data_IF_395612533302
#
_entry.id   IF_395612533302
#
_cell.length_a   1.000
_cell.length_b   1.000
_cell.length_c   1.000
_cell.angle_alpha   90.00
_cell.angle_beta   90.00
_cell.angle_gamma   90.00
#
_symmetry.space_group_name_H-M   'P 1'
#
loop_
_entity.id
_entity.type
_entity.pdbx_description
1 polymer ?
#
# COMPACT_ATOMS: atom_id res chain seq x y z
N UNK A 1 29.28 -22.36 10.06
CA UNK A 1 29.91 -21.69 11.08
C UNK A 1 29.71 -20.71 11.45
N UNK A 2 29.06 -19.72 11.92
CA UNK A 2 28.60 -17.95 12.04
C UNK A 2 29.42 -17.62 12.94
N UNK A 3 30.70 -17.46 12.96
CA UNK A 3 31.77 -16.87 13.77
C UNK A 3 31.37 -15.55 14.62
N UNK A 4 31.91 -16.25 16.19
CA UNK A 4 31.27 -14.82 17.32
C UNK A 4 31.33 -13.45 16.38
N UNK A 5 32.44 -12.63 15.59
CA UNK A 5 32.24 -11.81 14.91
C UNK A 5 31.33 -11.08 14.01
N UNK A 6 30.17 -12.41 13.83
CA UNK A 6 28.76 -12.05 12.91
C UNK A 6 27.84 -11.49 13.68
N UNK A 7 28.04 -11.59 15.38
CA UNK A 7 26.83 -10.96 16.32
C UNK A 7 27.01 -9.59 16.54
N UNK A 8 28.12 -8.66 16.58
CA UNK A 8 28.70 -7.45 16.51
C UNK A 8 28.58 -6.71 16.05
N UNK A 9 28.37 -7.25 13.94
CA UNK A 9 28.29 -6.23 12.90
C UNK A 9 26.60 -5.33 13.55
N UNK A 10 27.01 -4.10 13.11
CA UNK A 10 26.05 -3.46 12.96
C UNK A 10 24.93 -3.56 12.00
N UNK A 11 23.36 -3.94 12.00
CA UNK A 11 22.15 -4.16 11.55
C UNK A 11 22.21 -2.98 10.03
N UNK A 12 22.44 -3.73 8.83
CA UNK A 12 22.27 -2.15 8.17
C UNK A 12 20.86 -1.97 7.40
N UNK A 13 20.69 -0.80 6.69
CA UNK A 13 19.12 -0.83 6.25
C UNK A 13 19.71 0.46 4.80
N UNK A 14 18.99 0.05 3.93
CA UNK A 14 19.00 1.10 2.86
C UNK A 14 17.62 1.51 2.37
N UNK A 15 17.53 2.64 2.53
CA UNK A 15 16.35 3.62 2.25
C UNK A 15 16.61 4.21 0.99
N UNK A 16 15.39 3.97 -0.46
CA UNK A 16 15.64 4.88 -1.43
C UNK A 16 14.45 5.78 -1.43
N UNK A 17 14.59 6.42 -3.05
CA UNK A 17 13.52 7.63 -2.76
C UNK A 17 13.07 8.46 -2.14
N UNK A 18 14.08 9.22 -1.39
CA UNK A 18 13.93 10.02 -0.70
C UNK A 18 12.63 10.14 0.49
N UNK A 19 12.25 8.32 1.40
CA UNK A 19 12.23 8.61 2.10
C UNK A 19 12.20 9.23 3.54
N UNK A 20 10.74 9.62 3.82
CA UNK A 20 10.97 10.70 5.37
C UNK A 20 11.92 10.33 6.40
N UNK A 21 12.26 11.26 6.24
CA UNK A 21 13.78 11.16 8.13
C UNK A 21 13.56 11.00 9.23
N UNK A 22 12.28 10.60 9.52
CA UNK A 22 11.92 10.31 10.66
C UNK A 22 12.10 8.61 10.43
N UNK A 23 11.46 7.93 9.77
CA UNK A 23 11.67 6.55 9.43
C UNK A 23 13.75 6.56 9.64
N UNK A 24 14.60 7.36 8.88
CA UNK A 24 15.84 6.79 9.31
C UNK A 24 16.11 6.83 10.53
N UNK A 25 15.80 8.36 11.45
CA UNK A 25 16.06 8.60 12.92
C UNK A 25 15.52 7.33 13.48
N UNK A 26 14.17 6.75 13.31
CA UNK A 26 13.66 5.59 14.05
C UNK A 26 14.27 4.12 13.58
N UNK A 27 14.65 3.55 12.37
CA UNK A 27 16.13 2.43 12.25
C UNK A 27 17.43 2.68 12.93
N UNK A 28 17.67 3.97 13.27
CA UNK A 28 18.95 5.02 13.62
C UNK A 28 18.86 4.13 15.29
N UNK A 29 17.72 4.59 15.97
CA UNK A 29 17.69 4.77 17.19
C UNK A 29 17.50 3.48 17.38
N UNK A 30 16.92 2.48 16.52
CA UNK A 30 17.41 0.86 16.86
C UNK A 30 18.02 0.21 16.76
N UNK A 31 19.66 1.29 16.30
CA UNK A 31 20.63 0.25 16.49
C UNK A 31 21.20 0.11 14.65
N UNK A 32 20.68 0.56 13.90
CA UNK A 32 20.69 0.14 12.49
C UNK A 32 21.22 1.04 11.87
N UNK A 33 22.66 1.07 10.52
CA UNK A 33 23.67 1.78 10.29
C UNK A 33 22.19 2.25 9.04
N UNK A 34 22.19 3.29 8.50
CA UNK A 34 20.94 3.61 7.92
C UNK A 34 21.79 4.35 6.36
N UNK A 35 21.76 3.83 5.19
CA UNK A 35 21.81 4.57 3.87
C UNK A 35 21.07 5.29 3.21
N UNK A 36 21.13 6.32 2.70
CA UNK A 36 20.06 7.07 1.96
C UNK A 36 20.53 6.94 0.78
N UNK A 37 19.69 6.70 0.03
CA UNK A 37 19.77 7.43 -1.71
C UNK A 37 18.30 8.09 -2.46
N UNK A 38 18.44 9.14 -3.03
CA UNK A 38 17.53 10.38 -3.13
C UNK A 38 16.73 9.56 -4.70
N UNK A 39 17.39 8.52 -5.34
CA UNK A 39 16.78 8.22 -6.70
C UNK A 39 16.31 6.87 -6.06
N UNK A 40 15.67 6.44 -7.34
CA UNK A 40 15.65 4.53 -7.28
C UNK A 40 16.75 4.18 -8.08
N UNK A 41 16.67 3.20 -7.97
CA UNK A 41 17.92 1.70 -8.57
C UNK A 41 17.20 1.12 -9.36
N UNK A 42 17.97 1.50 -10.57
CA UNK A 42 17.89 -0.06 -11.77
C UNK A 42 17.89 -0.75 -11.17
N UNK A 43 17.86 -2.70 -11.23
CA UNK A 43 17.63 -3.57 -10.81
C UNK A 43 19.44 -4.11 -10.96
N UNK A 44 20.06 -3.74 -11.70
CA UNK A 44 21.69 -4.53 -11.26
C UNK A 44 22.14 -3.24 -10.23
N UNK A 45 21.96 -1.94 -10.43
CA UNK A 45 22.09 -1.02 -9.05
C UNK A 45 21.98 -1.41 -8.15
N UNK A 46 20.38 -1.86 -8.13
CA UNK A 46 19.86 -2.84 -6.69
C UNK A 46 20.74 -3.74 -5.57
N UNK A 47 20.95 -4.85 -6.78
CA UNK A 47 21.88 -6.18 -6.50
C UNK A 47 23.33 -5.58 -6.25
N UNK A 48 23.57 -4.76 -6.74
CA UNK A 48 24.92 -4.37 -6.23
C UNK A 48 24.90 -3.98 -4.77
N UNK A 49 23.99 -2.83 -4.32
CA UNK A 49 24.07 -2.15 -3.24
C UNK A 49 23.28 -3.08 -1.94
N UNK A 50 23.00 -4.18 -2.46
CA UNK A 50 22.36 -5.39 -1.38
C UNK A 50 23.76 -5.81 -0.26
N UNK A 51 24.51 -6.05 -0.23
CA UNK A 51 25.17 -6.58 0.12
C UNK A 51 25.34 -5.97 1.75
N UNK A 52 25.34 -7.10 2.32
CA UNK A 52 25.24 -6.78 4.02
C UNK A 52 23.68 -5.74 4.40
N UNK A 53 23.01 -5.37 3.57
CA UNK A 53 21.51 -5.22 3.86
C UNK A 53 20.78 -5.95 4.37
N UNK A 54 20.39 -5.88 5.46
CA UNK A 54 18.75 -6.57 6.07
C UNK A 54 17.38 -5.68 6.23
N UNK A 55 17.32 -4.55 5.78
CA UNK A 55 16.23 -3.98 5.32
C UNK A 55 16.57 -3.39 4.47
N UNK A 56 15.32 -3.47 3.44
CA UNK A 56 15.34 -2.39 2.45
C UNK A 56 13.99 -1.35 2.19
N UNK A 57 14.31 -0.49 2.22
CA UNK A 57 13.12 0.54 2.14
C UNK A 57 13.03 1.63 0.77
N UNK A 58 11.91 1.07 -0.26
CA UNK A 58 11.59 1.55 -1.12
C UNK A 58 10.32 2.03 -1.19
N UNK A 59 10.11 2.99 -2.07
CA UNK A 59 8.82 4.07 -2.39
C UNK A 59 8.11 2.98 -3.76
N UNK A 60 7.69 3.84 -4.63
CA UNK A 60 6.72 3.53 -5.98
C UNK A 60 7.89 3.36 -7.03
N UNK A 61 8.99 4.02 -7.57
CA UNK A 61 9.87 3.50 -8.66
C UNK A 61 10.64 2.35 -8.79
N UNK A 62 11.69 2.36 -7.26
CA UNK A 62 12.52 1.07 -7.35
C UNK A 62 11.41 -0.32 -7.88
N UNK A 63 12.05 -1.31 -8.40
CA UNK A 63 11.30 -2.22 -8.70
C UNK A 63 12.24 -3.85 -8.08
N UNK A 64 11.53 -4.07 -6.95
CA UNK A 64 11.93 -5.47 -6.29
C UNK A 64 11.94 -6.79 -6.88
N UNK A 65 12.11 -6.85 -8.05
CA UNK A 65 12.10 -8.29 -9.27
C UNK A 65 12.38 -9.77 -9.01
N UNK A 66 12.23 -10.45 -8.99
CA UNK A 66 12.37 -11.85 -8.97
C UNK A 66 14.01 -12.18 -8.96
N UNK A 67 14.77 -11.55 -9.58
CA UNK A 67 16.27 -11.55 -9.87
C UNK A 67 16.83 -10.55 -9.03
N UNK A 68 16.67 -9.72 -8.64
CA UNK A 68 16.63 -9.49 -6.98
C UNK A 68 16.58 -10.36 -6.03
N UNK A 69 15.50 -11.05 -5.67
CA UNK A 69 15.60 -11.93 -4.62
C UNK A 69 16.19 -13.15 -4.24
N UNK A 70 16.64 -13.35 -5.90
CA UNK A 70 17.57 -14.99 -6.64
C UNK A 70 18.80 -14.38 -6.14
N UNK A 71 19.05 -13.12 -6.12
CA UNK A 71 20.42 -12.89 -6.08
C UNK A 71 21.19 -13.02 -5.21
N UNK A 72 23.19 -13.83 -5.00
CA UNK A 72 23.66 -14.24 -3.70
C UNK A 72 23.89 -12.63 -3.20
N UNK A 73 23.52 -11.39 -3.53
CA UNK A 73 23.74 -10.31 -2.88
C UNK A 73 22.50 -9.91 -1.53
N UNK A 74 21.73 -10.80 -1.49
CA UNK A 74 20.65 -10.12 -1.27
C UNK A 74 20.37 -11.95 0.03
N UNK A 75 21.49 -12.10 -0.13
CA UNK A 75 21.22 -13.13 1.17
C UNK A 75 20.91 -13.10 2.84
N UNK A 76 21.15 -11.76 2.82
CA UNK A 76 20.85 -10.93 4.30
C UNK A 76 19.86 -10.02 4.36
N UNK A 77 19.18 -10.06 3.38
CA UNK A 77 18.26 -9.49 3.23
C UNK A 77 16.81 -10.07 3.92
N UNK A 78 16.17 -9.75 4.62
CA UNK A 78 15.43 -10.08 6.04
C UNK A 78 13.92 -9.35 5.64
N UNK A 79 13.74 -8.10 5.58
CA UNK A 79 12.55 -7.37 4.98
C UNK A 79 12.76 -6.36 4.09
N UNK A 80 11.23 -6.18 3.02
CA UNK A 80 11.58 -5.08 2.44
C UNK A 80 10.15 -4.30 2.75
N UNK A 81 10.41 -3.01 3.00
CA UNK A 81 9.29 -1.90 3.56
C UNK A 81 9.28 -1.09 1.91
N UNK A 82 8.18 -1.19 1.53
CA UNK A 82 7.16 0.08 0.53
C UNK A 82 6.91 0.92 1.10
N UNK A 83 7.58 2.50 1.59
CA UNK A 83 6.90 3.54 1.80
C UNK A 83 5.89 4.21 1.09
N UNK A 84 4.89 3.31 0.93
CA UNK A 84 3.53 3.74 0.07
C UNK A 84 2.92 2.68 0.36
N UNK A 85 1.62 3.01 -0.32
CA UNK A 85 0.16 2.62 -0.35
C UNK A 85 0.62 0.62 -1.07
N UNK A 86 0.55 0.79 -2.30
CA UNK A 86 1.20 -0.03 -3.27
C UNK A 86 2.52 -1.04 -3.39
N UNK A 87 1.99 -2.40 -3.62
CA UNK A 87 3.25 -3.05 -3.09
C UNK A 87 3.32 -3.87 -4.81
N UNK A 88 3.45 -3.20 -5.91
CA UNK A 88 3.16 -3.59 -7.79
C UNK A 88 4.67 -3.56 -7.95
N UNK A 89 5.48 -2.71 -7.67
CA UNK A 89 7.06 -2.95 -7.69
C UNK A 89 7.64 -4.16 -7.04
N UNK A 90 7.05 -4.72 -6.06
CA UNK A 90 7.45 -5.59 -5.44
C UNK A 90 6.96 -7.54 -5.99
N UNK A 91 7.86 -8.56 -6.75
CA UNK A 91 7.12 -9.80 -6.76
C UNK A 91 7.22 -10.33 -5.56
N UNK A 92 5.91 -9.99 -4.70
CA UNK A 92 5.43 -10.62 -3.81
C UNK A 92 5.72 -12.59 -3.19
N UNK A 93 5.47 -12.99 -4.63
CA UNK A 93 5.78 -14.81 -4.45
C UNK A 93 7.33 -14.96 -4.31
N UNK A 94 8.20 -14.21 -4.95
CA UNK A 94 9.27 -14.26 -5.38
C UNK A 94 10.02 -13.97 -3.56
N UNK A 95 9.63 -12.66 -3.08
CA UNK A 95 10.21 -12.18 -1.91
C UNK A 95 9.35 -13.62 -0.69
N UNK A 96 8.68 -14.54 -0.93
CA UNK A 96 8.19 -15.60 -0.28
C UNK A 96 8.92 -16.24 0.18
N UNK A 97 9.40 -16.67 -1.40
CA UNK A 97 10.21 -17.93 -1.70
C UNK A 97 12.01 -18.07 -1.16
N UNK A 98 12.14 -16.14 -1.05
CA UNK A 98 13.44 -15.91 -0.58
C UNK A 98 13.58 -15.86 1.01
N UNK A 99 12.11 -16.37 1.87
CA UNK A 99 12.15 -15.92 2.95
C UNK A 99 12.05 -14.74 3.76
N UNK A 100 11.86 -13.55 2.76
CA UNK A 100 12.00 -11.72 2.78
C UNK A 100 10.21 -11.55 3.16
N UNK A 101 10.22 -10.93 4.23
CA UNK A 101 8.85 -10.14 4.23
C UNK A 101 8.64 -8.82 3.75
N UNK A 102 7.23 -8.67 3.54
CA UNK A 102 6.97 -6.84 2.94
C UNK A 102 6.29 -6.37 3.54
N UNK A 103 6.21 -5.60 3.88
CA UNK A 103 4.95 -4.67 4.41
C UNK A 103 4.85 -3.17 4.09
N UNK A 104 4.03 -2.65 3.78
CA UNK A 104 3.68 -1.46 3.25
C UNK A 104 2.63 -0.65 4.22
N UNK A 105 2.86 0.67 3.72
CA UNK A 105 1.57 1.97 5.00
C UNK A 105 0.49 1.80 4.07
N UNK A 106 -0.62 0.73 4.15
CA UNK A 106 -2.32 0.50 3.71
C UNK A 106 -3.08 1.78 4.38
N UNK A 107 -2.90 2.28 5.19
CA UNK A 107 -3.81 3.68 5.44
C UNK A 107 -3.16 4.85 5.82
N UNK A 108 -1.94 5.19 5.87
CA UNK A 108 -1.19 6.52 6.13
C UNK A 108 -1.70 7.75 5.74
N UNK A 109 -1.82 7.43 4.18
CA UNK A 109 -2.42 8.19 3.51
C UNK A 109 -4.04 8.79 3.07
N UNK A 110 -4.79 7.75 4.14
CA UNK A 110 -5.99 7.84 3.88
C UNK A 110 -6.58 9.82 3.79
N UNK A 111 -6.14 9.94 4.92
CA UNK A 111 -7.27 11.44 5.04
C UNK A 111 -6.58 12.68 4.44
N UNK A 112 -5.42 12.27 3.58
CA UNK A 112 -5.23 13.34 2.55
C UNK A 112 -5.88 13.00 1.18
N UNK A 113 -5.99 11.78 0.58
CA UNK A 113 -6.99 11.61 -0.15
C UNK A 113 -7.84 11.99 0.07
N UNK A 114 -8.64 11.92 0.68
CA UNK A 114 -10.16 12.40 1.18
C UNK A 114 -9.97 13.82 1.53
N UNK A 115 -9.32 14.32 1.67
CA UNK A 115 -9.41 16.03 1.87
C UNK A 115 -9.39 16.72 0.60
N UNK A 116 -8.65 15.68 -0.54
CA UNK A 116 -8.34 16.02 -1.89
C UNK A 116 -9.46 15.91 -2.70
N UNK A 117 -10.18 15.00 -2.19
CA UNK A 117 -11.46 14.57 -2.87
C UNK A 117 -12.60 15.67 -2.81
N UNK A 118 -13.09 15.92 -1.38
CA UNK A 118 -13.69 16.85 -0.89
C UNK A 118 -13.29 18.09 -1.63
N UNK A 119 -12.28 18.68 -1.64
CA UNK A 119 -11.71 20.10 -2.25
C UNK A 119 -12.09 19.84 -3.73
N UNK A 120 -11.82 19.03 -4.38
CA UNK A 120 -12.48 18.52 -6.11
C UNK A 120 -13.60 18.89 -6.34
N UNK A 121 -14.31 17.76 -5.38
CA UNK A 121 -16.12 17.89 -5.76
C UNK A 121 -16.37 19.51 -5.34
N UNK A 122 -16.32 19.72 -4.54
CA UNK A 122 -16.70 21.24 -4.22
C UNK A 122 -15.95 22.47 -5.17
N UNK A 123 -14.58 22.27 -5.48
CA UNK A 123 -14.15 22.94 -6.94
C UNK A 123 -14.72 22.78 -7.98
N UNK A 124 -15.40 21.48 -7.97
CA UNK A 124 -15.75 21.17 -9.66
C UNK A 124 -17.96 21.52 -9.25
N UNK A 125 -18.10 21.45 -8.94
CA UNK A 125 -19.60 21.76 -8.65
C UNK A 125 -19.37 23.37 -8.06
N UNK A 126 -18.76 23.65 -7.73
CA UNK A 126 -18.36 25.69 -8.12
C UNK A 126 -18.00 26.16 -9.40
N UNK A 127 -17.70 24.71 -10.48
CA UNK A 127 -16.68 25.32 -11.77
C UNK A 127 -15.59 25.92 -11.03
N UNK A 128 -14.84 26.48 -10.04
CA UNK A 128 -13.18 26.74 -9.43
C UNK A 128 -12.92 27.04 -11.31
N UNK A 129 -11.72 25.61 -11.26
CA UNK A 129 -10.95 26.00 -12.24
C UNK A 129 -10.92 26.87 -13.80
N UNK A 130 -12.44 26.74 -14.19
CA UNK A 130 -12.38 27.42 -15.24
C UNK A 130 -12.99 29.34 -14.71
N UNK A 131 -13.36 29.60 -13.78
CA UNK A 131 -13.38 30.93 -13.06
C UNK A 131 -11.99 31.63 -12.71
N UNK A 132 -11.94 30.74 -12.11
CA UNK A 132 -9.78 31.15 -12.05
C UNK A 132 -9.40 31.46 -13.11
N UNK A 133 -9.00 30.30 -14.23
CA UNK A 133 -8.83 30.65 -15.30
C UNK A 133 -8.46 32.09 -15.74
N UNK A 134 -10.17 32.53 -16.06
CA UNK A 134 -11.16 33.82 -16.47
C UNK A 134 -10.65 34.35 -16.03
N UNK A 135 -10.92 34.91 -14.40
CA UNK A 135 -9.85 35.73 -13.72
C UNK A 135 -8.27 36.24 -14.05
N UNK A 136 -7.72 35.22 -14.50
CA UNK A 136 -6.27 35.17 -14.80
C UNK A 136 -5.88 35.86 -16.47
N UNK A 137 -7.01 35.65 -16.81
CA UNK A 137 -7.59 35.77 -18.41
C UNK A 137 -7.77 37.61 -18.78
N UNK A 138 -8.15 38.21 -17.16
CA UNK A 138 -8.56 39.06 -16.82
C UNK A 138 -10.67 39.49 -17.33
N UNK A 139 -11.00 38.33 -17.59
CA UNK A 139 -12.48 37.94 -17.64
C UNK A 139 -13.12 37.91 -16.26
N UNK A 140 -14.22 38.65 -16.16
CA UNK A 140 -14.70 38.87 -14.79
C UNK A 140 -16.79 38.23 -15.17
N UNK A 141 -16.43 36.91 -14.72
CA UNK A 141 -17.46 36.13 -15.02
C UNK A 141 -18.47 35.87 -13.60
N UNK A 142 -19.93 36.47 -13.13
CA UNK A 142 -19.83 36.30 -12.22
C UNK A 142 -21.16 35.57 -12.20
N UNK A 143 -21.73 34.95 -13.21
CA UNK A 143 -22.57 33.54 -13.50
C UNK A 143 -22.53 32.97 -12.06
N UNK A 144 -23.85 33.00 -11.92
CA UNK A 144 -24.14 31.25 -11.53
C UNK A 144 -24.54 30.57 -12.03
N UNK A 145 -24.82 30.54 -13.24
CA UNK A 145 -24.65 29.28 -14.02
C UNK A 145 -23.94 27.89 -14.58
N UNK A 146 -24.42 26.59 -13.85
CA UNK A 146 -24.25 25.80 -13.80
C UNK A 146 -22.97 25.02 -12.26
N UNK A 147 -23.27 26.49 -11.18
CA UNK A 147 -22.25 26.29 -10.03
C UNK A 147 -23.17 25.61 -9.17
N UNK A 148 -23.19 25.17 -8.15
CA UNK A 148 -24.24 24.39 -7.35
C UNK A 148 -23.13 23.97 -5.61
N UNK A 149 -24.20 24.37 -4.94
CA UNK A 149 -23.47 24.00 -3.56
C UNK A 149 -23.58 22.03 -3.63
N UNK A 150 -22.92 21.71 -2.48
CA UNK A 150 -22.14 20.12 -2.35
C UNK A 150 -23.59 19.98 -1.45
N UNK A 151 -24.26 20.98 -0.46
CA UNK A 151 -25.39 19.99 0.83
C UNK A 151 -26.49 19.92 0.06
N UNK A 152 -27.30 18.57 0.08
CA UNK A 152 -28.41 17.75 -0.52
C UNK A 152 -27.79 16.69 -1.81
N UNK A 153 -26.80 17.35 -2.48
CA UNK A 153 -26.28 16.60 -2.88
C UNK A 153 -26.26 15.22 -2.96
N UNK A 154 -26.07 14.59 -3.98
CA UNK A 154 -25.98 12.27 -3.54
C UNK A 154 -24.09 12.64 -4.26
N UNK A 155 -23.40 12.01 -3.54
CA UNK A 155 -22.22 11.39 -3.43
C UNK A 155 -22.52 9.85 -3.80
N UNK A 156 -22.20 9.60 -4.57
CA UNK A 156 -21.50 7.91 -5.15
C UNK A 156 -19.77 7.09 -4.93
N UNK A 157 -19.46 6.33 -4.11
CA UNK A 157 -18.23 5.75 -3.94
C UNK A 157 -18.45 4.41 -4.07
N UNK A 158 -17.69 4.44 -4.96
CA UNK A 158 -17.05 3.16 -6.09
C UNK A 158 -16.21 2.63 -5.27
N UNK A 159 -15.51 1.40 -4.54
CA UNK A 159 -15.17 0.92 -3.31
C UNK A 159 -15.03 1.60 -2.19
N UNK A 160 -15.71 0.98 -0.77
CA UNK A 160 -15.96 1.13 0.29
C UNK A 160 -14.89 0.40 1.70
N UNK A 161 -13.61 0.72 0.83
CA UNK A 161 -12.47 1.04 1.74
C UNK A 161 -11.87 2.01 2.51
N UNK A 162 -11.00 2.04 3.32
CA UNK A 162 -10.37 2.49 4.51
C UNK A 162 -10.72 4.09 3.82
N UNK A 163 -10.33 4.72 2.31
CA UNK A 163 -10.68 6.13 1.48
C UNK A 163 -12.13 5.94 1.84
N UNK A 164 -12.96 5.46 1.19
CA UNK A 164 -14.65 5.46 0.58
C UNK A 164 -15.60 5.53 2.37
N UNK A 165 -14.89 4.77 3.23
CA UNK A 165 -15.68 4.78 4.39
C UNK A 165 -15.12 5.84 5.57
N UNK A 166 -14.13 6.47 5.51
CA UNK A 166 -13.46 8.07 5.84
C UNK A 166 -14.26 9.01 5.35
N UNK A 167 -14.31 9.00 3.95
CA UNK A 167 -15.29 10.07 2.87
C UNK A 167 -16.46 9.71 3.38
N UNK A 168 -16.74 9.14 3.52
CA UNK A 168 -18.68 8.91 3.43
C UNK A 168 -18.74 9.59 4.92
N UNK A 169 -17.69 9.73 5.88
CA UNK A 169 -18.54 10.52 7.14
C UNK A 169 -18.19 11.91 6.94
N UNK A 170 -17.17 12.52 6.45
CA UNK A 170 -16.98 13.99 6.09
C UNK A 170 -17.58 14.46 4.72
N UNK A 171 -18.41 13.98 3.79
CA UNK A 171 -19.47 14.80 2.85
C UNK A 171 -20.43 14.03 3.80
N UNK A 172 -20.73 13.54 4.33
CA UNK A 172 -22.40 13.72 5.21
C UNK A 172 -22.08 14.60 5.99
N UNK A 173 -20.96 15.65 7.06
CA UNK A 173 -20.66 16.52 7.38
C UNK A 173 -20.76 18.26 6.93
N UNK A 174 -20.69 17.94 5.09
CA UNK A 174 -20.91 18.75 4.26
C UNK A 174 -22.52 18.76 4.24
N UNK A 175 -23.35 17.73 4.89
CA UNK A 175 -24.53 17.80 4.21
C UNK A 175 -25.21 16.87 2.83
N UNK A 176 -24.10 16.41 2.45
CA UNK A 176 -23.88 15.28 1.33
C UNK A 176 -24.91 14.27 1.61
N UNK A 177 -25.91 13.59 0.75
CA UNK A 177 -26.32 12.25 0.53
C UNK A 177 -25.51 11.21 0.63
N UNK A 178 -24.70 10.46 0.41
CA UNK A 178 -24.08 9.49 0.49
C UNK A 178 -24.83 7.90 0.34
N UNK A 179 -23.95 7.10 -1.01
CA UNK A 179 -24.48 6.06 -1.49
C UNK A 179 -23.24 5.38 -1.91
N UNK A 180 -22.80 4.12 -1.31
CA UNK A 180 -21.53 3.71 -1.91
C UNK A 180 -22.23 2.38 -3.28
N UNK A 181 -21.16 1.50 -3.51
CA UNK A 181 -21.30 0.15 -4.01
C UNK A 181 -19.74 -0.26 -3.82
N UNK A 182 -19.86 -1.78 -3.43
CA UNK A 182 -18.85 -2.39 -2.59
C UNK A 182 -18.86 -4.23 -3.45
N UNK A 183 -17.89 -4.30 -3.79
CA UNK A 183 -18.19 -6.26 -4.21
C UNK A 183 -17.98 -7.14 -2.98
N UNK A 184 -17.02 -6.68 -1.55
CA UNK A 184 -17.49 -6.98 -0.51
C UNK A 184 -18.48 -6.51 0.26
N UNK A 185 -19.10 -7.39 1.40
CA UNK A 185 -20.51 -6.90 2.32
C UNK A 185 -19.80 -5.91 3.08
N UNK A 186 -20.11 -4.70 3.45
CA UNK A 186 -19.42 -3.22 3.74
C UNK A 186 -20.36 -2.92 5.18
N UNK A 187 -19.84 -2.27 6.03
CA UNK A 187 -20.80 -2.08 7.26
C UNK A 187 -21.00 -0.57 6.61
N UNK A 188 -22.22 -0.09 6.54
CA UNK A 188 -22.14 1.03 6.02
C UNK A 188 -21.80 2.17 7.69
N UNK A 189 -21.41 3.68 7.33
CA UNK A 189 -21.18 3.96 8.19
C UNK A 189 -21.72 5.42 7.87
N UNK A 190 -22.67 5.96 9.06
CA UNK A 190 -23.34 7.82 9.38
C UNK A 190 -24.66 7.34 8.15
N UNK A 191 -24.76 7.78 7.60
CA UNK A 191 -25.99 8.27 6.41
C UNK A 191 -26.08 7.26 5.00
N UNK A 192 -24.74 6.97 5.15
CA UNK A 192 -24.19 5.81 3.77
C UNK A 192 -25.17 4.58 3.42
N UNK A 193 -25.61 5.16 1.99
CA UNK A 193 -26.49 3.82 1.71
C UNK A 193 -26.21 2.92 0.88
N UNK A 194 -25.76 1.71 1.20
CA UNK A 194 -25.40 0.86 0.11
C UNK A 194 -26.45 0.37 -1.32
N UNK A 195 -25.92 0.84 -2.42
CA UNK A 195 -26.26 -0.29 -3.74
C UNK A 195 -25.90 -1.36 -3.86
N UNK A 196 -26.67 -2.27 -4.41
CA UNK A 196 -26.77 -3.59 -4.72
C UNK A 196 -25.93 -3.63 -6.02
N UNK A 197 -25.69 -3.07 -7.30
CA UNK A 197 -25.21 -2.57 -7.76
C UNK A 197 -24.71 -1.68 -8.36
N UNK A 198 -23.66 -1.84 -9.25
CA UNK A 198 -23.00 -0.51 -9.36
C UNK A 198 -23.69 0.66 -10.36
N UNK A 199 -24.42 0.03 -11.87
CA UNK A 199 -25.94 0.71 -12.19
C UNK A 199 -26.75 1.43 -11.10
N UNK A 200 -27.38 0.44 -9.94
CA UNK A 200 -27.81 1.52 -9.29
C UNK A 200 -27.45 2.56 -8.54
N UNK A 201 -25.92 2.65 -8.19
CA UNK A 201 -25.28 3.86 -7.91
C UNK A 201 -25.14 4.59 -9.19
N UNK A 202 -24.56 4.68 -9.91
CA UNK A 202 -24.74 5.28 -11.00
C UNK A 202 -25.87 6.36 -11.94
N UNK A 203 -26.69 5.36 -11.68
CA UNK A 203 -28.30 6.05 -12.03
C UNK A 203 -28.77 6.76 -10.67
N UNK A 204 -28.73 6.93 -9.37
CA UNK A 204 -29.05 7.06 -8.05
C UNK A 204 -28.09 8.77 -8.01
N UNK A 205 -26.77 8.72 -8.33
CA UNK A 205 -25.92 10.05 -7.59
C UNK A 205 -25.89 11.01 -8.53
N UNK A 206 -25.46 12.26 -8.36
CA UNK A 206 -25.02 13.42 -9.03
C UNK A 206 -23.58 13.52 -8.78
N UNK A 207 -22.64 12.82 -8.59
CA UNK A 207 -20.96 12.63 -8.09
C UNK A 207 -20.46 11.53 -7.97
N UNK A 208 -19.74 10.85 -8.49
CA UNK A 208 -19.24 9.64 -8.78
C UNK A 208 -17.44 9.76 -8.54
N UNK A 209 -17.15 8.81 -7.16
CA UNK A 209 -16.04 9.17 -7.00
C UNK A 209 -15.30 7.73 -6.89
N UNK A 210 -14.33 7.01 -7.41
CA UNK A 210 -13.42 6.04 -7.38
C UNK A 210 -12.18 5.76 -6.57
N UNK A 211 -12.68 4.94 -5.51
CA UNK A 211 -11.79 4.41 -4.53
C UNK A 211 -11.26 2.51 -4.14
N UNK A 212 -11.59 2.23 -5.66
CA UNK A 212 -10.66 0.97 -6.00
C UNK A 212 -9.38 0.36 -5.79
N UNK A 213 -9.04 -0.88 -5.18
CA UNK A 213 -7.54 -1.13 -5.47
C UNK A 213 -6.85 -1.15 -6.75
N UNK A 214 -5.74 -1.69 -6.74
CA UNK A 214 -5.24 -2.39 -8.17
C UNK A 214 -5.17 -3.52 -8.72
N UNK A 215 -6.56 -4.23 -8.08
CA UNK A 215 -6.49 -5.65 -9.03
C UNK A 215 -6.69 -5.48 -9.89
N UNK A 216 -5.92 -6.96 -10.95
CA UNK A 216 -6.51 -7.06 -12.83
C UNK A 216 -7.93 -6.62 -12.71
N UNK A 217 -8.97 -7.32 -12.07
CA UNK A 217 -10.20 -7.45 -12.40
C UNK A 217 -11.30 -6.06 -12.19
N UNK A 218 -10.59 -4.84 -11.58
CA UNK A 218 -10.45 -3.17 -11.60
C UNK A 218 -10.25 -2.46 -13.41
N UNK A 219 -9.60 -3.59 -14.09
CA UNK A 219 -8.78 -2.47 -15.47
C UNK A 219 -9.89 -2.40 -16.50
N UNK A 220 -10.41 -1.27 -16.75
CA UNK A 220 -11.94 -1.04 -17.58
C UNK A 220 -13.10 -1.06 -17.16
N UNK A 221 -12.92 -0.66 -15.48
CA UNK A 221 -14.41 -0.57 -14.66
C UNK A 221 -15.11 0.02 -15.60
N UNK A 222 -14.58 1.43 -15.52
CA UNK A 222 -15.27 2.79 -16.18
C UNK A 222 -14.62 3.08 -17.84
N UNK A 223 -15.94 2.40 -18.48
CA UNK A 223 -15.97 2.80 -20.24
C UNK A 223 -17.49 3.89 -20.01
N UNK A 224 -17.48 3.72 -21.57
CA UNK A 224 -18.62 4.44 -22.52
C UNK A 224 -19.79 4.07 -21.76
N UNK A 225 -20.33 2.17 -21.33
CA UNK A 225 -21.44 2.40 -20.82
C UNK A 225 -21.53 2.23 -19.37
N UNK A 226 -20.67 2.71 -18.49
CA UNK A 226 -20.82 3.09 -17.16
C UNK A 226 -20.73 5.06 -17.00
N UNK A 227 -20.03 5.61 -17.94
CA UNK A 227 -20.45 6.58 -18.15
C UNK A 227 -22.04 7.05 -19.03
N UNK A 228 -22.28 6.47 -19.59
CA UNK A 228 -23.65 6.74 -20.13
C UNK A 228 -24.87 6.10 -19.20
N UNK A 229 -24.56 5.67 -17.80
CA UNK A 229 -25.84 5.44 -16.71
C UNK A 229 -25.88 6.37 -16.16
N UNK A 230 -24.27 7.32 -15.58
CA UNK A 230 -24.44 8.22 -15.44
C UNK A 230 -25.31 9.66 -15.16
N UNK A 231 -25.91 9.67 -14.38
CA UNK A 231 -26.78 10.72 -14.28
C UNK A 231 -26.36 12.84 -15.41
N UNK A 232 -27.38 12.87 -16.20
CA UNK A 232 -26.54 13.98 -16.97
C UNK A 232 -26.13 15.23 -15.86
N UNK A 233 -24.92 15.42 -16.58
CA UNK A 233 -24.21 16.59 -15.87
C UNK A 233 -23.86 16.25 -13.88
N UNK A 234 -23.25 15.05 -14.31
CA UNK A 234 -22.53 14.58 -13.27
C UNK A 234 -21.07 14.98 -13.47
N UNK A 235 -20.63 14.73 -12.01
CA UNK A 235 -19.46 14.72 -11.81
C UNK A 235 -18.54 13.25 -11.60
N UNK A 236 -17.48 13.57 -11.60
CA UNK A 236 -16.45 12.37 -12.52
C UNK A 236 -15.30 12.64 -11.19
N UNK A 237 -14.94 11.70 -10.34
CA UNK A 237 -13.46 11.50 -9.88
C UNK A 237 -12.93 10.20 -9.77
N UNK A 238 -11.47 10.11 -10.00
CA UNK A 238 -10.79 8.96 -9.94
C UNK A 238 -9.24 9.47 -9.11
N UNK A 239 -8.78 8.96 -8.17
CA UNK A 239 -8.11 9.43 -7.17
C UNK A 239 -7.97 7.90 -6.77
N UNK A 240 -7.42 6.86 -7.74
CA UNK A 240 -7.62 5.63 -7.29
C UNK A 240 -6.40 4.86 -8.25
N UNK A 241 -6.59 4.23 -9.47
CA UNK A 241 -6.06 3.87 -10.57
C UNK A 241 -6.31 4.47 -11.71
N UNK A 242 -4.82 4.38 -12.60
CA UNK A 242 -5.31 5.25 -13.56
C UNK A 242 -6.46 4.21 -15.26
N UNK A 243 -5.44 3.03 -14.90
CA UNK A 243 -5.83 1.56 -15.79
C UNK A 243 -7.62 1.50 -15.59
N UNK A 244 -8.31 2.04 -14.18
CA UNK A 244 -9.65 1.37 -14.15
C UNK A 244 -10.32 2.53 -15.16
N UNK A 245 -9.78 3.66 -15.63
CA UNK A 245 -11.12 4.14 -16.52
C UNK A 245 -10.54 4.55 -17.68
N UNK A 246 -11.57 3.98 -18.68
CA UNK A 246 -11.25 4.84 -20.37
C UNK A 246 -11.18 6.34 -20.35
N UNK A 247 -10.25 6.86 -20.93
CA UNK A 247 -10.63 8.07 -20.97
C UNK A 247 -10.67 8.86 -22.15
N UNK A 248 -10.59 8.23 -23.14
CA UNK A 248 -11.48 8.61 -24.46
C UNK A 248 -12.82 8.55 -24.01
N UNK A 249 -13.83 7.12 -23.45
CA UNK A 249 -14.74 7.88 -22.94
C UNK A 249 -15.05 8.24 -22.09
N UNK A 250 -14.58 9.07 -21.02
CA UNK A 250 -14.28 10.06 -20.12
C UNK A 250 -14.37 11.00 -20.80
N UNK A 251 -13.51 11.89 -21.83
CA UNK A 251 -13.27 12.68 -22.93
C UNK A 251 -14.84 12.90 -23.33
N UNK A 252 -14.69 12.25 -24.38
CA UNK A 252 -16.60 12.36 -25.24
C UNK A 252 -17.47 12.83 -24.33
N UNK A 253 -17.94 12.10 -22.88
CA UNK A 253 -18.63 12.17 -22.26
C UNK A 253 -18.76 14.01 -21.70
N UNK A 254 -17.40 14.27 -21.52
CA UNK A 254 -16.94 15.63 -20.85
C UNK A 254 -17.04 16.80 -22.34
N UNK A 255 -17.17 16.65 -23.95
CA UNK A 255 -17.21 16.92 -24.62
C UNK A 255 -18.29 17.59 -25.14
N UNK A 256 -19.58 16.61 -24.39
CA UNK A 256 -21.10 16.41 -24.53
C UNK A 256 -21.53 17.15 -23.54
N UNK A 257 -20.90 17.37 -22.28
CA UNK A 257 -21.65 18.18 -21.66
C UNK A 257 -22.23 16.34 -20.82
N UNK A 258 -22.48 15.55 -20.91
CA UNK A 258 -23.04 14.75 -20.49
C UNK A 258 -22.64 14.54 -18.64
N UNK A 259 -20.87 14.97 -18.71
CA UNK A 259 -19.89 14.97 -17.70
C UNK A 259 -20.11 16.38 -17.32
N UNK A 260 -20.12 17.31 -16.45
CA UNK A 260 -20.18 18.17 -16.10
C UNK A 260 -18.54 18.92 -15.77
N UNK A 261 -18.32 17.87 -15.33
CA UNK A 261 -16.52 17.94 -14.18
C UNK A 261 -16.06 16.77 -14.13
N UNK A 262 -14.66 16.64 -14.02
CA UNK A 262 -13.79 15.65 -13.78
C UNK A 262 -12.73 15.87 -13.05
N UNK A 263 -12.52 14.91 -12.14
CA UNK A 263 -10.66 15.60 -11.37
C UNK A 263 -10.42 14.11 -11.41
N UNK A 264 -8.92 14.05 -11.86
CA UNK A 264 -8.44 13.00 -12.05
C UNK A 264 -7.17 12.99 -12.03
N UNK A 265 -6.44 12.40 -10.79
CA UNK A 265 -5.22 12.15 -9.96
C UNK A 265 -4.04 11.29 -10.63
N UNK A 266 -5.17 9.94 -11.43
CA UNK A 266 -3.89 9.04 -11.30
C UNK A 266 -4.14 8.73 -12.97
N UNK A 267 -3.21 7.93 -14.11
CA UNK A 267 -2.95 8.27 -15.49
C UNK A 267 -2.82 6.92 -16.03
N UNK A 268 -3.09 6.04 -16.57
CA UNK A 268 -3.06 4.66 -17.47
C UNK A 268 -1.26 4.96 -17.89
N UNK A 269 -0.92 6.05 -17.82
CA UNK A 269 0.26 6.28 -18.66
C UNK A 269 1.00 7.38 -17.43
N UNK A 270 1.84 7.33 -16.33
CA UNK A 270 2.74 8.45 -16.01
C UNK A 270 4.07 8.85 -16.49
N UNK A 271 3.96 9.57 -15.64
CA UNK A 271 5.75 10.39 -16.39
C UNK A 271 6.61 9.54 -15.42
N UNK A 272 8.19 8.85 -15.58
CA UNK A 272 8.73 8.33 -14.46
C UNK A 272 9.75 9.39 -13.71
N UNK A 273 10.24 9.89 -14.29
CA UNK A 273 11.13 11.34 -13.99
C UNK A 273 10.36 12.84 -14.12
N UNK A 274 10.89 13.60 -13.16
CA UNK A 274 10.69 15.21 -13.26
C UNK A 274 11.54 15.86 -14.03
N UNK A 275 10.01 16.24 -15.38
CA UNK A 275 10.62 16.87 -16.50
C UNK A 275 10.30 16.23 -17.64
N UNK A 276 10.00 14.85 -17.54
CA UNK A 276 8.93 14.05 -18.64
C UNK A 276 7.65 14.57 -19.01
N UNK A 277 7.46 14.62 -20.17
CA UNK A 277 6.24 14.84 -20.75
C UNK A 277 4.94 14.33 -20.29
N UNK A 278 3.89 14.95 -19.56
CA UNK A 278 3.28 14.48 -19.52
C UNK A 278 2.03 14.86 -20.11
N UNK A 279 1.13 13.81 -21.08
CA UNK A 279 0.45 13.37 -22.70
C UNK A 279 -0.70 12.91 -21.64
N UNK A 280 -1.94 13.82 -22.25
CA UNK A 280 -3.46 13.17 -21.95
C UNK A 280 -4.18 13.55 -22.63
N UNK A 281 -5.54 13.05 -23.34
CA UNK A 281 -6.38 13.40 -24.05
C UNK A 281 -7.50 14.37 -23.01
N UNK A 282 -7.35 14.09 -21.87
CA UNK A 282 -7.47 15.23 -21.02
C UNK A 282 -7.58 16.69 -20.98
N UNK A 283 -6.53 17.25 -21.54
CA UNK A 283 -5.56 17.93 -21.14
C UNK A 283 -6.56 19.48 -21.89
N UNK A 284 -6.87 20.29 -21.01
CA UNK A 284 -7.88 21.28 -21.97
C UNK A 284 -8.84 21.51 -22.07
N UNK A 285 -9.32 20.29 -21.21
CA UNK A 285 -10.84 20.27 -21.00
C UNK A 285 -11.63 20.99 -20.14
N UNK A 286 -12.80 21.66 -20.60
CA UNK A 286 -13.34 22.49 -19.38
C UNK A 286 -13.66 22.24 -18.26
N UNK A 287 -13.68 22.87 -17.06
CA UNK A 287 -14.15 21.97 -15.68
C UNK A 287 -13.41 21.11 -15.22
N UNK A 288 -12.35 20.55 -16.06
CA UNK A 288 -11.22 19.18 -15.43
C UNK A 288 -10.12 19.20 -14.81
N UNK A 289 -10.18 19.05 -13.63
CA UNK A 289 -8.72 19.00 -12.57
C UNK A 289 -8.17 17.74 -12.94
N UNK A 290 -6.72 18.14 -13.26
CA UNK A 290 -5.89 17.16 -13.25
C UNK A 290 -4.45 17.59 -12.20
N UNK A 291 -4.29 16.79 -11.61
CA UNK A 291 -3.31 16.18 -10.58
C UNK A 291 -1.90 15.15 -10.65
N UNK A 292 -0.79 15.21 -10.59
CA UNK A 292 -0.17 14.56 -10.72
C UNK A 292 0.24 13.45 -10.09
N UNK A 293 -0.71 12.60 -9.62
CA UNK A 293 -0.53 11.59 -8.30
C UNK A 293 -0.40 12.09 -6.77
N UNK A 294 -1.02 13.03 -6.83
CA UNK A 294 -0.78 13.89 -5.36
C UNK A 294 -1.42 13.65 -4.22
N UNK A 295 -2.82 12.59 -4.73
CA UNK A 295 -3.51 12.51 -3.29
C UNK A 295 -3.10 12.23 -1.74
N UNK A 296 -1.92 11.18 -2.06
CA UNK A 296 -1.31 10.70 -0.73
C UNK A 296 -0.34 11.82 -0.25
N UNK A 297 0.29 12.89 -0.80
CA UNK A 297 1.40 13.44 -1.32
C UNK A 297 1.28 14.67 -0.50
N UNK A 298 1.07 14.52 1.25
CA UNK A 298 1.30 15.50 2.18
C UNK A 298 2.45 15.13 2.63
N UNK A 299 2.90 15.99 3.85
CA UNK A 299 3.87 15.99 4.77
C UNK A 299 3.65 14.99 5.84
N UNK A 300 2.46 15.14 6.48
CA UNK A 300 1.67 14.58 7.72
C UNK A 300 1.73 13.12 6.84
N UNK A 301 0.74 12.47 5.88
CA UNK A 301 1.18 11.25 5.04
C UNK A 301 2.27 10.61 5.15
N UNK A 302 3.14 11.10 4.63
CA UNK A 302 5.07 10.77 4.44
C UNK A 302 5.68 10.71 5.66
N UNK A 303 5.41 11.53 6.64
CA UNK A 303 5.88 11.01 8.01
C UNK A 303 5.10 10.12 8.81
N UNK A 304 3.79 9.68 8.46
CA UNK A 304 3.03 8.42 8.67
C UNK A 304 3.33 7.31 8.27
N UNK A 305 3.39 7.43 6.79
CA UNK A 305 3.97 6.09 6.54
C UNK A 305 5.52 5.94 6.47
N UNK A 306 5.84 6.93 7.32
CA UNK A 306 7.42 6.87 7.44
C UNK A 306 7.50 5.94 8.69
N UNK A 307 6.81 6.59 9.56
CA UNK A 307 6.66 5.86 10.66
C UNK A 307 6.41 4.10 11.25
N UNK A 308 5.11 4.72 10.22
CA UNK A 308 4.38 3.10 9.93
C UNK A 308 5.28 2.12 9.49
N UNK A 309 6.00 2.05 8.10
CA UNK A 309 6.75 1.25 7.65
C UNK A 309 7.72 0.91 8.46
N UNK A 310 8.60 1.79 9.05
CA UNK A 310 9.92 1.53 10.05
C UNK A 310 9.26 0.61 11.22
N UNK A 311 8.52 1.31 11.77
CA UNK A 311 7.67 0.27 12.66
C UNK A 311 7.66 -1.46 12.65
N UNK A 312 7.00 -1.38 11.41
CA UNK A 312 6.59 -3.02 11.18
C UNK A 312 7.92 -3.39 10.76
N UNK A 313 8.64 -3.03 9.95
CA UNK A 313 10.37 -3.33 9.74
C UNK A 313 10.68 -3.93 11.30
N UNK A 314 10.67 -2.88 11.78
CA UNK A 314 11.53 -3.01 13.55
C UNK A 314 11.07 -4.60 14.07
N UNK A 315 9.61 -4.09 14.10
CA UNK A 315 8.75 -5.38 14.77
C UNK A 315 9.10 -6.71 14.13
N UNK A 316 9.01 -6.85 13.12
CA UNK A 316 9.78 -8.22 12.46
C UNK A 316 10.64 -8.29 12.58
N UNK A 317 12.17 -7.85 12.30
CA UNK A 317 13.51 -7.76 12.80
C UNK A 317 13.38 -8.14 14.75
N UNK A 318 12.84 -7.16 15.50
CA UNK A 318 12.65 -7.98 17.25
C UNK A 318 11.96 -8.82 17.07
N UNK A 319 10.61 -9.30 16.82
CA UNK A 319 9.52 -10.24 17.40
C UNK A 319 9.20 -11.02 16.65
N UNK A 320 9.59 -11.01 15.21
CA UNK A 320 9.53 -12.06 14.41
C UNK A 320 7.63 -11.85 13.72
N UNK A 321 7.24 -10.46 14.35
CA UNK A 321 5.77 -10.47 14.07
C UNK A 321 5.74 -9.90 12.30
N UNK A 322 4.61 -10.23 11.83
CA UNK A 322 3.93 -10.57 10.60
C UNK A 322 2.51 -9.92 10.09
N UNK A 323 2.35 -9.30 11.28
CA UNK A 323 0.94 -8.41 11.42
C UNK A 323 1.21 -7.50 10.05
N UNK A 324 0.23 -7.49 9.30
CA UNK A 324 0.05 -7.06 7.77
C UNK A 324 0.93 -6.94 6.88
N UNK A 325 1.76 -8.12 7.05
CA UNK A 325 2.71 -8.43 5.81
C UNK A 325 1.71 -8.96 4.49
N UNK A 326 2.49 -8.47 3.46
CA UNK A 326 1.95 -8.55 2.53
C UNK A 326 1.83 -10.09 1.06
N UNK A 327 2.88 -10.49 2.20
CA UNK A 327 3.33 -11.94 1.66
C UNK A 327 3.45 -13.16 2.37
N UNK A 328 3.74 -12.79 4.28
CA UNK A 328 3.81 -14.41 5.06
C UNK A 328 2.24 -14.28 5.56
N UNK A 329 2.15 -15.27 6.35
CA UNK A 329 0.78 -15.30 7.25
C UNK A 329 0.94 -13.73 8.24
N UNK A 330 -0.23 -13.51 8.71
CA UNK A 330 -0.10 -12.46 9.42
C UNK A 330 -0.20 -12.98 10.67
N UNK A 331 0.81 -12.73 11.83
CA UNK A 331 0.83 -13.05 12.67
C UNK A 331 1.93 -13.05 13.78
N UNK A 332 1.29 -12.77 15.20
CA UNK A 332 2.39 -11.98 16.45
C UNK A 332 2.05 -12.98 17.23
N UNK A 333 3.43 -13.42 18.48
CA UNK A 333 3.11 -13.68 19.77
C UNK A 333 3.71 -13.04 20.32
N UNK A 334 3.38 -13.07 21.40
CA UNK A 334 3.38 -11.65 22.49
C UNK A 334 4.79 -12.47 22.85
N UNK A 335 5.94 -11.40 23.56
CA UNK A 335 7.48 -11.61 23.41
C UNK A 335 7.35 -11.70 24.96
N UNK A 336 8.32 -13.47 25.28
CA UNK A 336 8.44 -14.03 26.98
C UNK A 336 9.48 -13.52 26.53
N UNK A 337 9.81 -12.71 28.17
CA UNK A 337 11.34 -12.11 28.23
C UNK A 337 12.20 -13.23 28.82
N UNK A 338 13.35 -12.84 28.34
CA UNK A 338 14.43 -14.59 28.43
C UNK A 338 14.59 -15.17 27.41
N UNK A 339 13.29 -15.80 26.92
CA UNK A 339 13.41 -16.26 25.65
C UNK A 339 14.38 -16.16 24.53
N UNK A 340 15.02 -17.47 23.73
CA UNK A 340 14.99 -17.43 22.36
C UNK A 340 13.91 -17.69 21.41
N UNK A 341 13.41 -16.44 20.70
CA UNK A 341 12.40 -17.18 19.52
C UNK A 341 13.32 -17.25 17.97
N UNK A 342 12.55 -18.97 17.82
CA UNK A 342 12.87 -19.61 16.11
C UNK A 342 11.50 -18.34 15.68
N UNK A 343 11.89 -17.64 14.30
CA UNK A 343 11.25 -17.48 13.28
C UNK A 343 11.83 -18.43 11.83
N UNK A 344 10.78 -19.07 11.99
CA UNK A 344 11.10 -20.40 10.78
C UNK A 344 9.79 -20.41 9.57
N UNK A 345 10.12 -19.89 8.31
CA UNK A 345 9.39 -19.98 7.08
C UNK A 345 9.69 -20.86 6.87
N UNK A 346 8.77 -21.34 6.34
CA UNK A 346 8.66 -22.93 5.38
C UNK A 346 7.35 -23.17 4.61
N UNK A 347 8.02 -24.15 3.43
CA UNK A 347 6.33 -24.97 2.52
C UNK A 347 5.67 -25.29 3.44
N UNK A 348 4.43 -24.92 2.85
CA UNK A 348 3.04 -25.61 3.86
C UNK A 348 2.80 -26.36 2.92
N UNK A 349 3.58 -27.37 4.05
CA UNK A 349 3.42 -28.93 3.15
C UNK A 349 2.82 -29.44 4.85
N UNK A 350 2.07 -30.93 4.53
CA UNK A 350 1.43 -31.92 5.90
C UNK A 350 2.73 -32.35 6.96
N UNK A 351 2.51 -31.72 8.34
CA UNK A 351 3.66 -32.61 8.50
C UNK A 351 5.12 -31.73 9.72
N UNK A 352 5.23 -30.61 8.67
CA UNK A 352 6.11 -30.20 9.19
C UNK A 352 6.13 -29.42 10.64
N UNK A 353 4.99 -28.76 11.08
CA UNK A 353 5.24 -28.51 12.49
C UNK A 353 5.07 -29.67 13.66
N UNK A 354 4.70 -30.90 12.92
CA UNK A 354 5.30 -31.98 14.01
C UNK A 354 6.83 -32.45 13.46
N UNK A 355 7.47 -32.04 12.37
CA UNK A 355 9.15 -32.49 12.12
C UNK A 355 9.83 -31.23 13.10
N UNK A 356 9.05 -30.24 13.23
CA UNK A 356 9.83 -29.21 13.95
C UNK A 356 9.84 -29.70 15.49
N UNK A 357 8.36 -29.54 15.89
CA UNK A 357 8.50 -30.40 17.56
C UNK A 357 8.97 -31.48 17.92
N UNK A 358 9.26 -31.93 16.86
CA UNK A 358 9.97 -33.40 16.82
C UNK A 358 11.68 -33.50 17.18
N UNK A 359 12.31 -32.55 16.10
CA UNK A 359 13.60 -32.35 16.66
C UNK A 359 13.91 -31.34 17.71
N UNK A 360 12.58 -30.33 18.54
CA UNK A 360 12.82 -29.70 19.49
C UNK A 360 13.09 -31.00 20.97
N UNK A 361 11.94 -31.74 20.71
CA UNK A 361 11.64 -32.92 21.83
C UNK A 361 13.04 -33.39 22.15
N UNK A 362 13.49 -34.70 20.56
CA UNK A 362 14.67 -35.21 20.42
C UNK A 362 15.84 -34.79 21.25
N UNK A 363 16.13 -33.31 21.38
CA UNK A 363 17.16 -32.20 22.38
C UNK A 363 16.68 -31.84 23.41
N UNK A 364 15.35 -31.94 24.09
CA UNK A 364 14.59 -32.08 25.10
C UNK A 364 14.66 -30.78 25.42
N UNK A 365 14.28 -29.57 23.92
CA UNK A 365 14.01 -28.65 24.24
C UNK A 365 12.52 -28.39 24.52
N UNK A 366 12.17 -27.05 25.53
CA UNK A 366 11.19 -26.90 26.05
C UNK A 366 10.15 -25.77 24.88
N UNK A 367 9.32 -25.96 24.81
CA UNK A 367 8.39 -24.95 23.61
C UNK A 367 7.79 -24.10 24.59
N UNK A 368 7.75 -22.84 25.01
CA UNK A 368 7.42 -22.13 26.06
C UNK A 368 5.97 -21.11 25.13
N UNK A 369 6.10 -21.10 23.84
CA UNK A 369 4.94 -20.34 23.26
C UNK A 369 5.22 -20.88 21.28
N UNK A 370 4.07 -21.56 21.16
CA UNK A 370 4.27 -21.65 19.43
C UNK A 370 2.82 -20.67 18.70
N UNK A 371 2.98 -20.28 17.63
CA UNK A 371 2.43 -19.88 16.82
C UNK A 371 2.14 -20.03 14.99
N UNK A 372 1.43 -20.97 14.30
CA UNK A 372 2.03 -21.22 13.22
C UNK A 372 0.59 -20.61 12.21
N UNK A 373 0.60 -19.66 11.47
CA UNK A 373 0.29 -19.59 10.35
C UNK A 373 0.31 -19.73 8.78
N UNK A 374 -0.57 -20.03 7.37
CA UNK A 374 -0.12 -20.45 6.86
C UNK A 374 -0.58 -19.29 5.68
N UNK A 375 -0.01 -19.28 4.38
CA UNK A 375 -0.89 -18.33 3.83
C UNK A 375 -0.36 -18.79 2.13
N UNK A 376 -1.14 -19.67 1.03
CA UNK A 376 -0.92 -20.12 0.28
C UNK A 376 -0.04 -21.43 0.05
N UNK A 377 1.50 -21.03 -0.63
CA UNK A 377 2.27 -22.22 0.05
C UNK A 377 3.50 -22.36 0.92
N UNK A 378 3.40 -21.13 1.83
CA UNK A 378 4.11 -20.41 2.49
C UNK A 378 3.55 -21.15 4.16
N UNK A 379 4.60 -21.71 5.13
CA UNK A 379 3.72 -22.03 6.67
C UNK A 379 4.91 -20.77 6.96
N UNK A 380 4.74 -20.05 8.58
CA UNK A 380 5.12 -19.42 8.98
C UNK A 380 5.05 -19.76 10.62
N UNK A 381 5.85 -20.00 11.50
CA UNK A 381 5.88 -20.51 13.14
C UNK A 381 7.14 -19.96 13.29
N UNK A 382 6.26 -18.53 14.87
CA UNK A 382 7.12 -18.58 15.58
C UNK A 382 6.98 -19.37 16.71
N UNK A 383 8.11 -20.11 17.25
CA UNK A 383 8.58 -20.80 18.58
C UNK A 383 9.20 -20.46 19.39
N UNK A 384 8.87 -19.79 20.74
CA UNK A 384 9.81 -19.53 21.99
C UNK A 384 9.92 -20.99 23.10
N UNK A 385 11.94 -21.03 23.01
CA UNK A 385 12.28 -21.56 23.74
C UNK A 385 12.78 -21.27 24.63
N UNK A 386 13.51 -22.07 25.84
CA UNK A 386 14.07 -21.31 26.72
C UNK A 386 15.50 -20.97 26.03
N UNK A 387 16.58 -20.25 27.33
CA UNK A 387 18.02 -19.37 27.00
C UNK A 387 18.87 -20.39 26.47
N UNK A 388 19.15 -21.93 27.15
CA UNK A 388 19.97 -22.81 26.96
C UNK A 388 19.15 -24.10 25.60
N UNK A 389 19.84 -23.79 24.51
CA UNK A 389 19.35 -25.53 23.81
C UNK A 389 20.85 -25.26 22.77
N UNK A 390 20.98 -26.99 22.49
CA UNK A 390 22.27 -27.20 21.49
C UNK A 390 22.03 -26.81 20.17
N UNK A 391 23.06 -26.34 20.05
CA UNK A 391 23.28 -25.77 18.16
C UNK A 391 22.72 -26.28 17.19
N UNK A 392 22.42 -28.37 17.38
CA UNK A 392 22.02 -29.06 16.40
C UNK A 392 20.36 -28.80 16.17
N UNK A 393 20.03 -28.47 17.14
CA UNK A 393 18.65 -27.95 16.86
C UNK A 393 18.90 -26.85 16.16
N UNK A 394 19.36 -26.05 15.62
CA UNK A 394 19.39 -25.13 14.55
C UNK A 394 19.80 -25.88 13.53
N UNK A 395 20.64 -26.15 13.71
CA UNK A 395 21.61 -26.93 12.23
C UNK A 395 20.38 -27.99 11.55
N UNK A 396 19.82 -28.95 12.35
CA UNK A 396 18.57 -29.96 11.84
C UNK A 396 17.22 -28.69 11.33
N UNK A 397 17.16 -27.61 11.93
CA UNK A 397 15.66 -27.09 11.47
C UNK A 397 16.22 -26.52 9.92
N UNK A 398 17.38 -26.14 10.22
CA UNK A 398 17.94 -25.56 8.97
C UNK A 398 18.28 -26.46 7.89
N UNK A 399 18.57 -27.70 7.85
CA UNK A 399 18.64 -28.93 7.08
C UNK A 399 17.41 -29.28 6.60
N UNK A 400 16.29 -29.11 6.84
CA UNK A 400 15.01 -29.68 7.15
C UNK A 400 14.76 -29.02 5.32
N UNK A 401 14.11 -30.23 4.34
CA UNK A 401 14.20 -29.98 2.75
C UNK A 401 12.73 -28.95 2.82
N UNK A 402 11.80 -28.42 3.14
CA UNK A 402 10.94 -27.37 3.61
C UNK A 402 10.85 -26.14 4.26
N UNK A 403 12.17 -25.78 4.90
CA UNK A 403 12.59 -24.95 5.35
C UNK A 403 13.07 -23.83 4.11
N UNK A 404 12.52 -22.61 3.99
CA UNK A 404 12.89 -21.32 3.25
C UNK A 404 13.61 -20.98 3.94
N UNK A 405 13.46 -20.40 5.57
CA UNK A 405 14.48 -19.48 6.09
C UNK A 405 14.57 -20.33 7.54
N UNK A 406 15.57 -19.97 8.27
CA UNK A 406 15.02 -19.98 10.09
C UNK A 406 15.88 -18.79 10.15
N UNK A 407 15.62 -17.51 11.43
CA UNK A 407 16.05 -16.89 12.31
C UNK A 407 16.03 -17.13 13.41
N UNK A 408 17.25 -16.64 14.46
CA UNK A 408 17.08 -16.73 16.08
C UNK A 408 17.19 -15.34 16.49
N UNK A 409 15.78 -15.19 17.04
CA UNK A 409 15.85 -13.33 17.73
C UNK A 409 15.91 -13.89 19.79
N UNK A 410 16.72 -12.81 20.09
CA UNK A 410 16.80 -13.49 21.49
C UNK A 410 15.92 -12.19 22.16
N UNK A 411 15.15 -12.44 22.61
CA UNK A 411 13.63 -11.60 23.50
C UNK A 411 14.34 -10.82 24.77
N UNK A 412 14.90 -9.71 24.95
CA UNK A 412 15.85 -8.93 25.47
C UNK A 412 14.52 -8.79 27.20
#
# INVERSE_FOLDING_TARGET
MLTLDTINAPKRALLLENIHPDAVARLTKAGYQVETRAGALSEDELIAALPGISLLGIRSRTNVTQEVFAAPQAADLVAVGAFCIGVNQIVLTAASRAGVAVFNAPFSNTRSVVELVLAEIISLARRLPEKNLKMHLGEWDKSASGSHEVRGRKLGIVGYGNIGAQLSVLAENLGMSVYFYDIADKLAMGNARRCTTLGELLETVETVTLHVDGRPGNSGLFGQAEFARMQPRSLFLNLSRGFVVDHDALRANIETGHIAGAAIDVFPEEPKAKGDEFVSVLRGLPNVILTPHVGGSTEEAQLDIGEFVAGKLLDYDAAGATSLSNNLPAIALPTAVGANRLVHIHQNVPGVLAAINRVLADHHVNVEGQMLGTRDEIGYVITDIGTEYPPEVLSQLEAMDVTIRLRTIRCA
#
